data_IF_587749624020
#
_entry.id   IF_587749624020
#
_cell.length_a   1.000
_cell.length_b   1.000
_cell.length_c   1.000
_cell.angle_alpha   90.00
_cell.angle_beta   90.00
_cell.angle_gamma   90.00
#
_symmetry.space_group_name_H-M   'P 1'
#
loop_
_entity.id
_entity.type
_entity.pdbx_description
1 polymer ?
#
# COMPACT_ATOMS: atom_id res chain seq x y z
N UNK A 1 18.38 -0.20 15.75
CA UNK A 1 16.93 -1.58 15.89
C UNK A 1 16.55 -1.34 17.72
N UNK A 2 16.24 -0.46 18.19
CA UNK A 2 15.58 0.15 19.57
C UNK A 2 14.35 0.21 19.71
N UNK A 3 13.47 -0.34 18.72
CA UNK A 3 11.87 -0.20 18.33
C UNK A 3 11.16 -0.64 19.47
N UNK A 4 11.55 -1.78 20.13
CA UNK A 4 10.61 -2.78 20.80
C UNK A 4 10.56 -3.00 21.83
N UNK A 5 11.42 -2.63 22.92
CA UNK A 5 10.89 -3.15 24.51
C UNK A 5 11.69 -1.79 25.17
N UNK A 6 10.24 -0.42 25.71
CA UNK A 6 10.43 -0.49 27.30
C UNK A 6 9.42 0.47 28.09
N UNK A 7 8.25 1.09 26.90
CA UNK A 7 7.23 1.03 27.66
C UNK A 7 6.23 1.40 26.77
N UNK A 8 4.81 0.48 27.81
CA UNK A 8 3.50 0.24 26.85
C UNK A 8 2.94 2.19 26.86
N UNK A 9 2.47 2.09 26.36
CA UNK A 9 1.45 3.13 26.39
C UNK A 9 0.32 2.99 27.58
N UNK A 10 -0.27 4.31 27.56
CA UNK A 10 -1.20 3.83 29.01
C UNK A 10 -2.57 3.63 28.21
N UNK A 11 -2.85 3.07 27.43
CA UNK A 11 -3.82 3.27 26.83
C UNK A 11 -4.45 1.63 26.24
N UNK A 12 -3.13 1.10 26.33
CA UNK A 12 -2.78 0.05 26.18
C UNK A 12 -3.21 -1.09 25.93
N UNK A 13 -4.03 -1.89 25.14
CA UNK A 13 -5.24 -3.08 25.51
C UNK A 13 -4.63 -4.62 24.84
N UNK A 14 -4.09 -4.92 25.39
CA UNK A 14 -3.44 -6.27 25.22
C UNK A 14 -4.13 -7.41 24.43
N UNK A 15 -5.38 -7.26 24.22
CA UNK A 15 -6.57 -8.08 23.71
C UNK A 15 -6.56 -7.15 22.67
N UNK A 16 -6.73 -6.54 21.94
CA UNK A 16 -6.75 -5.68 20.70
C UNK A 16 -5.47 -5.13 20.22
N UNK A 17 -4.42 -5.02 20.69
CA UNK A 17 -3.21 -4.17 20.27
C UNK A 17 -1.73 -5.01 20.52
N UNK A 18 -1.75 -6.41 20.96
CA UNK A 18 -0.93 -7.47 21.00
C UNK A 18 0.06 -7.36 20.10
N UNK A 19 1.45 -7.49 20.41
CA UNK A 19 2.20 -6.97 19.35
C UNK A 19 3.08 -8.09 18.88
N UNK A 20 2.78 -9.21 18.82
CA UNK A 20 2.86 -10.58 19.53
C UNK A 20 4.72 -10.88 19.99
N UNK A 21 4.53 -11.87 19.84
CA UNK A 21 5.85 -12.66 20.48
C UNK A 21 7.16 -11.59 20.14
N UNK A 22 7.32 -11.48 18.90
CA UNK A 22 8.84 -10.29 18.32
C UNK A 22 8.24 -9.85 16.88
N UNK A 23 9.14 -8.69 16.59
CA UNK A 23 9.25 -8.10 15.42
C UNK A 23 9.22 -8.79 14.27
N UNK A 24 7.59 -8.91 13.50
CA UNK A 24 7.38 -9.96 12.06
C UNK A 24 7.53 -11.05 12.95
N UNK A 25 6.73 -11.40 14.14
CA UNK A 25 6.17 -12.58 14.71
C UNK A 25 5.33 -13.40 13.78
N UNK A 26 4.29 -12.41 12.99
CA UNK A 26 3.01 -13.06 12.41
C UNK A 26 3.21 -13.13 10.80
N UNK A 27 3.01 -14.27 10.23
CA UNK A 27 3.17 -14.69 8.64
C UNK A 27 2.94 -13.60 7.77
N UNK A 28 1.42 -12.76 8.12
CA UNK A 28 1.44 -12.24 7.31
C UNK A 28 2.23 -10.80 7.12
N UNK A 29 2.95 -10.21 8.42
CA UNK A 29 3.57 -8.86 8.24
C UNK A 29 5.38 -10.02 7.94
N UNK A 30 5.48 -10.91 7.69
CA UNK A 30 6.56 -11.40 7.14
C UNK A 30 6.51 -11.18 5.84
N UNK A 31 5.28 -11.58 5.05
CA UNK A 31 4.89 -11.55 3.60
C UNK A 31 4.93 -10.61 3.34
N UNK A 32 4.82 -9.47 3.51
CA UNK A 32 4.47 -7.62 3.42
C UNK A 32 6.11 -7.26 3.29
N UNK A 33 6.88 -7.56 4.85
CA UNK A 33 8.28 -7.20 4.70
C UNK A 33 8.91 -7.75 3.67
N UNK A 34 8.58 -9.01 3.20
CA UNK A 34 9.41 -9.65 1.84
C UNK A 34 9.11 -8.71 0.48
N UNK A 35 7.50 -8.47 0.40
CA UNK A 35 7.58 -8.23 -0.49
C UNK A 35 7.43 -6.59 -0.72
N UNK A 36 7.61 -5.78 0.16
CA UNK A 36 8.00 -4.36 0.61
C UNK A 36 9.57 -4.33 0.11
N UNK A 37 10.49 -4.92 0.35
CA UNK A 37 11.79 -5.22 0.29
C UNK A 37 12.18 -5.35 -1.25
N UNK A 38 11.77 -6.66 -1.54
CA UNK A 38 11.77 -6.83 -2.84
C UNK A 38 11.22 -5.97 -4.05
N UNK A 39 9.93 -5.51 -4.54
CA UNK A 39 9.16 -4.48 -5.12
C UNK A 39 9.32 -3.27 -5.02
N UNK A 40 10.84 -2.29 -3.53
CA UNK A 40 11.30 -1.65 -3.65
C UNK A 40 10.14 -0.28 -3.88
N UNK A 41 8.78 -0.03 -3.06
CA UNK A 41 8.07 0.84 -3.75
C UNK A 41 8.82 2.22 -3.43
N UNK A 42 7.97 3.27 -4.22
CA UNK A 42 7.63 4.75 -4.41
C UNK A 42 6.99 5.42 -3.42
N UNK A 43 5.72 4.92 -3.03
CA UNK A 43 4.95 5.33 -2.23
C UNK A 43 4.08 3.76 -2.12
N UNK A 44 3.90 4.29 -0.72
CA UNK A 44 3.02 2.78 0.05
C UNK A 44 1.56 3.43 0.93
N UNK A 45 0.69 3.35 0.76
CA UNK A 45 -0.45 3.31 1.27
C UNK A 45 -1.26 2.43 2.27
N UNK A 46 -1.49 2.65 3.59
CA UNK A 46 -2.18 1.34 4.30
C UNK A 46 -3.24 2.00 4.50
N UNK A 47 -4.56 1.02 4.24
CA UNK A 47 -5.86 1.61 4.42
C UNK A 47 -6.44 1.22 5.38
N UNK A 48 -7.03 1.61 6.13
CA UNK A 48 -8.03 2.05 7.27
C UNK A 48 -9.16 1.80 7.18
N UNK A 49 -10.30 1.99 8.30
CA UNK A 49 -11.47 2.96 8.59
C UNK A 49 -11.85 2.72 10.14
N UNK A 50 -12.57 3.07 10.68
CA UNK A 50 -13.07 4.01 12.22
C UNK A 50 -12.64 5.49 12.16
N UNK A 51 -12.50 6.09 11.48
CA UNK A 51 -12.20 7.48 11.53
C UNK A 51 -11.78 8.45 9.65
N UNK A 52 -12.16 9.88 9.60
CA UNK A 52 -11.77 10.26 8.42
C UNK A 52 -10.52 11.26 8.96
N UNK A 53 -9.16 10.16 7.74
CA UNK A 53 -8.28 10.79 8.15
C UNK A 53 -7.00 10.61 7.25
N UNK A 54 -6.14 11.07 6.68
CA UNK A 54 -4.91 11.26 6.17
C UNK A 54 -3.28 11.35 7.07
N UNK A 55 -2.87 10.20 7.65
CA UNK A 55 -1.78 9.98 7.93
C UNK A 55 -0.26 9.95 6.99
N UNK A 56 0.47 10.68 7.51
CA UNK A 56 2.01 10.21 7.25
C UNK A 56 2.93 10.39 8.48
N UNK A 57 3.65 9.39 8.51
CA UNK A 57 4.80 9.05 10.00
C UNK A 57 4.73 10.50 10.64
N UNK A 58 5.08 10.67 12.17
CA UNK A 58 5.10 9.13 12.39
C UNK A 58 4.08 8.71 13.69
N UNK A 59 4.07 7.17 13.29
CA UNK A 59 2.78 7.01 14.26
C UNK A 59 3.34 6.84 15.83
N UNK A 60 4.56 5.99 15.87
CA UNK A 60 5.28 5.89 17.18
C UNK A 60 6.04 7.55 17.77
N UNK A 61 5.71 8.83 17.43
CA UNK A 61 5.90 9.99 17.46
C UNK A 61 4.90 10.67 17.29
N UNK A 62 4.60 11.84 18.53
CA UNK A 62 3.80 12.44 18.04
C UNK A 62 4.53 13.94 17.28
N UNK A 63 4.81 13.68 16.31
CA UNK A 63 5.40 15.10 14.98
C UNK A 63 5.82 13.94 13.97
N UNK A 64 5.59 14.68 12.91
CA UNK A 64 5.96 14.50 11.48
C UNK A 64 7.28 14.29 11.20
N UNK A 65 8.09 13.44 9.78
CA UNK A 65 9.18 13.82 9.62
C UNK A 65 9.29 15.44 9.64
N UNK A 66 10.92 15.45 9.55
CA UNK A 66 11.20 17.17 9.08
C UNK A 66 11.50 17.48 7.89
N UNK A 67 11.58 18.18 6.72
CA UNK A 67 12.34 18.43 5.90
C UNK A 67 11.33 18.62 4.72
N UNK A 68 12.27 18.70 3.26
CA UNK A 68 11.25 18.93 1.78
C UNK A 68 10.36 17.42 1.33
N UNK A 69 11.24 16.04 2.38
CA UNK A 69 10.55 14.94 1.37
C UNK A 69 8.86 14.85 2.43
N UNK A 70 8.72 15.33 3.75
CA UNK A 70 7.86 15.40 4.90
C UNK A 70 7.09 16.63 4.06
N UNK A 71 7.08 17.75 3.31
CA UNK A 71 6.43 18.65 3.08
C UNK A 71 6.01 18.32 1.86
N UNK A 72 6.40 17.40 0.70
CA UNK A 72 5.76 16.89 -0.37
C UNK A 72 5.03 15.76 0.17
N UNK A 73 5.11 15.07 1.16
CA UNK A 73 3.99 14.48 1.27
C UNK A 73 2.95 15.10 1.99
N UNK A 74 2.50 15.88 2.59
CA UNK A 74 1.69 17.00 3.03
C UNK A 74 0.80 17.59 2.13
N UNK A 75 1.69 17.95 0.94
CA UNK A 75 1.09 18.89 -0.16
C UNK A 75 0.43 17.62 -0.57
N UNK A 76 0.85 16.53 -0.98
CA UNK A 76 -0.39 15.63 -1.95
C UNK A 76 -1.26 15.16 -0.91
N UNK A 77 -1.44 15.19 0.47
CA UNK A 77 -2.44 14.73 1.11
C UNK A 77 -3.37 15.53 1.37
N UNK A 78 -2.78 17.17 1.42
CA UNK A 78 -3.80 18.14 1.70
C UNK A 78 -4.65 18.34 -0.39
N UNK A 79 -4.04 18.05 -1.48
CA UNK A 79 -4.88 17.78 -2.48
C UNK A 79 -5.93 16.88 -2.27
N UNK A 80 -5.24 15.64 -1.81
CA UNK A 80 -6.15 14.46 -1.38
C UNK A 80 -7.29 14.72 -0.61
N UNK A 81 -7.53 15.30 0.22
CA UNK A 81 -8.48 15.91 1.32
C UNK A 81 -9.24 16.44 0.63
N UNK A 82 -8.82 17.64 -0.22
CA UNK A 82 -9.35 18.58 -0.44
C UNK A 82 -10.25 18.06 -1.91
N UNK A 83 -10.06 16.87 -2.53
CA UNK A 83 -10.81 16.26 -3.71
C UNK A 83 -11.59 15.09 -3.32
N UNK A 84 -10.59 13.86 -2.55
CA UNK A 84 -11.81 12.99 -2.05
C UNK A 84 -12.14 13.22 -0.84
N UNK A 85 -11.70 13.49 -0.07
CA UNK A 85 -12.58 13.48 1.59
C UNK A 85 -12.69 14.93 2.11
N UNK A 86 -13.36 15.97 0.83
CA UNK A 86 -14.21 16.72 0.71
C UNK A 86 -13.57 17.71 2.10
N UNK A 87 -12.46 17.87 2.31
CA UNK A 87 -11.90 19.12 3.69
C UNK A 87 -12.22 18.06 4.49
N UNK A 88 -12.88 16.54 5.17
CA UNK A 88 -13.20 16.35 6.27
C UNK A 88 -11.99 15.36 6.81
N UNK A 89 -11.21 15.11 6.00
CA UNK A 89 -10.17 14.26 6.59
C UNK A 89 -9.11 15.15 7.41
N UNK A 90 -8.34 14.74 8.71
CA UNK A 90 -7.61 15.24 9.43
C UNK A 90 -5.60 14.93 8.81
N UNK A 91 -5.19 15.64 8.71
CA UNK A 91 -4.10 15.33 8.04
C UNK A 91 -2.77 15.62 8.95
N UNK A 92 -1.75 15.06 9.34
CA UNK A 92 -0.84 14.86 10.42
C UNK A 92 -0.12 13.48 10.76
N UNK A 93 0.88 13.49 11.64
CA UNK A 93 1.58 12.54 12.16
C UNK A 93 0.55 11.43 12.84
N UNK A 94 0.52 10.17 12.59
CA UNK A 94 -0.51 9.21 13.14
C UNK A 94 -0.69 9.88 14.82
N UNK A 95 0.84 9.54 15.64
CA UNK A 95 1.06 9.72 16.49
C UNK A 95 0.62 10.75 17.84
N UNK A 96 -0.01 11.62 16.67
CA UNK A 96 0.18 13.50 16.97
C UNK A 96 -1.21 13.73 17.26
N UNK A 97 -1.65 13.29 15.72
CA UNK A 97 -3.26 13.23 15.32
C UNK A 97 -4.52 12.30 16.08
N UNK A 98 -4.20 11.66 16.61
CA UNK A 98 -5.18 10.93 16.83
C UNK A 98 -4.88 10.59 17.99
N UNK A 99 -4.01 11.07 19.18
CA UNK A 99 -3.53 11.76 20.54
C UNK A 99 -3.00 10.59 21.23
N UNK A 100 -2.79 9.16 20.35
CA UNK A 100 -1.68 8.11 21.36
C UNK A 100 -0.98 7.79 20.03
N UNK A 101 0.07 7.27 20.84
CA UNK A 101 1.84 6.90 19.87
C UNK A 101 1.29 4.77 19.61
N UNK A 102 1.28 4.76 18.48
CA UNK A 102 1.44 3.48 18.25
C UNK A 102 2.67 2.83 17.51
N UNK A 103 3.33 1.85 18.31
CA UNK A 103 4.30 1.53 17.90
C UNK A 103 4.53 0.25 17.10
N UNK A 104 5.67 -0.13 16.31
CA UNK A 104 5.59 -1.55 15.40
C UNK A 104 4.62 -1.28 14.32
N UNK A 105 4.08 -0.21 13.39
CA UNK A 105 3.27 0.39 12.72
C UNK A 105 3.96 0.21 11.36
N UNK A 106 3.07 -0.49 10.23
CA UNK A 106 3.62 -0.76 8.98
C UNK A 106 4.03 0.47 8.44
N UNK A 107 3.26 1.43 8.42
CA UNK A 107 3.54 3.17 7.41
C UNK A 107 5.20 3.46 8.32
N UNK A 108 5.56 3.08 9.59
CA UNK A 108 6.57 3.43 10.39
C UNK A 108 7.54 3.27 9.75
N UNK A 109 7.53 1.30 9.49
CA UNK A 109 8.33 0.81 9.14
C UNK A 109 8.99 1.18 7.46
N UNK A 110 7.64 1.28 6.77
CA UNK A 110 8.17 1.51 5.43
C UNK A 110 8.62 2.54 5.41
N UNK A 111 8.26 3.71 5.79
CA UNK A 111 9.37 4.83 5.91
C UNK A 111 10.66 5.16 6.42
N UNK A 112 10.80 4.58 7.83
CA UNK A 112 12.37 4.58 8.36
C UNK A 112 13.15 3.24 7.99
N UNK A 113 12.84 2.11 7.66
CA UNK A 113 13.59 0.81 7.25
C UNK A 113 13.47 0.52 6.20
N UNK A 114 12.57 0.46 5.24
CA UNK A 114 12.52 0.37 3.64
C UNK A 114 12.65 1.83 3.10
N UNK A 115 12.72 2.66 3.40
CA UNK A 115 12.85 3.91 2.61
C UNK A 115 12.25 4.19 1.78
N UNK A 116 10.88 3.87 1.80
CA UNK A 116 9.75 4.32 0.76
C UNK A 116 9.52 5.34 0.72
N UNK A 117 9.85 6.79 -0.33
CA UNK A 117 9.54 7.75 -0.17
C UNK A 117 8.55 8.62 0.04
N UNK A 118 7.51 7.73 0.41
CA UNK A 118 5.58 8.38 0.37
C UNK A 118 5.30 7.12 1.00
N UNK A 119 4.95 7.46 2.48
CA UNK A 119 4.50 6.54 3.11
C UNK A 119 3.03 6.89 3.99
N UNK A 120 1.98 6.65 3.80
CA UNK A 120 0.96 6.91 4.15
C UNK A 120 -0.35 5.76 4.96
N UNK A 121 -0.73 6.45 5.89
CA UNK A 121 -2.17 5.46 6.78
C UNK A 121 -3.04 6.47 6.45
N UNK A 122 -4.15 5.71 5.51
CA UNK A 122 -5.47 6.30 5.15
C UNK A 122 -6.69 5.54 5.99
N UNK A 123 -7.32 6.89 7.14
CA UNK A 123 -8.41 6.52 7.52
C UNK A 123 -9.85 6.85 6.72
N UNK A 124 -10.32 5.99 6.21
CA UNK A 124 -11.43 5.87 4.75
C UNK A 124 -12.73 6.50 5.38
N UNK A 125 -13.15 6.07 6.44
CA UNK A 125 -14.48 6.21 6.82
C UNK A 125 -14.26 6.22 8.37
N UNK A 126 -15.67 6.74 9.23
CA UNK A 126 -15.87 6.57 10.34
C UNK A 126 -16.97 7.23 10.45
N UNK A 127 -18.13 6.10 10.98
CA UNK A 127 -19.57 6.91 11.85
C UNK A 127 -19.20 7.10 12.91
N UNK A 128 -19.09 8.23 13.39
CA UNK A 128 -18.81 8.87 14.79
C UNK A 128 -20.87 9.36 15.53
N UNK A 129 -21.56 8.58 14.70
CA UNK A 129 -23.47 8.74 15.43
C UNK A 129 -23.38 7.20 15.70
N UNK A 130 -22.29 6.31 15.63
CA UNK A 130 -22.26 4.75 15.82
C UNK A 130 -22.44 4.40 17.25
N UNK A 131 -22.72 3.83 17.84
CA UNK A 131 -23.05 3.39 19.56
C UNK A 131 -21.26 2.49 20.38
N UNK A 132 -20.65 2.49 21.05
CA UNK A 132 -19.47 1.58 21.49
C UNK A 132 -20.39 0.25 21.31
N UNK A 133 -21.23 0.20 20.88
CA UNK A 133 -21.68 -1.12 20.98
C UNK A 133 -21.71 -2.09 19.11
N UNK A 134 -21.95 -1.01 18.61
CA UNK A 134 -21.98 -1.27 17.10
C UNK A 134 -20.39 -0.96 16.22
N UNK A 135 -20.14 -1.50 16.49
CA UNK A 135 -18.57 -1.59 15.76
C UNK A 135 -18.86 -1.57 14.59
N UNK A 136 -19.81 -2.48 13.82
CA UNK A 136 -19.44 -2.83 12.36
C UNK A 136 -20.00 -1.53 11.84
N UNK A 137 -21.03 -0.66 11.75
CA UNK A 137 -21.91 0.47 11.61
C UNK A 137 -20.00 1.96 11.76
N UNK A 138 -19.58 1.64 13.09
CA UNK A 138 -18.34 2.69 13.29
C UNK A 138 -17.29 2.39 11.98
N UNK A 139 -17.08 1.12 11.61
CA UNK A 139 -15.91 1.21 10.53
C UNK A 139 -16.21 0.60 9.32
N UNK A 140 -17.69 0.78 9.25
CA UNK A 140 -18.27 0.11 7.97
C UNK A 140 -19.79 0.81 7.25
N UNK A 141 -19.84 1.10 5.91
CA UNK A 141 -20.79 1.49 5.49
C UNK A 141 -22.02 0.81 5.71
N UNK A 142 -23.17 1.39 6.22
CA UNK A 142 -24.19 0.01 6.33
C UNK A 142 -25.14 0.67 5.12
N UNK A 143 -25.52 1.77 4.92
CA UNK A 143 -26.23 1.75 3.41
C UNK A 143 -25.31 2.18 2.22
N UNK A 144 -26.17 1.31 1.22
CA UNK A 144 -25.78 1.59 -0.64
C UNK A 144 -25.15 3.00 -0.40
N UNK A 145 -25.84 3.64 -0.45
CA UNK A 145 -25.03 5.36 -0.82
C UNK A 145 -23.85 5.73 -0.51
N UNK A 146 -24.14 5.46 1.13
CA UNK A 146 -22.85 5.65 1.58
C UNK A 146 -21.44 4.89 0.99
N UNK A 147 -21.66 3.51 1.13
CA UNK A 147 -20.49 2.90 0.61
C UNK A 147 -20.07 3.03 -0.70
N UNK A 148 -21.18 3.03 -2.06
CA UNK A 148 -20.54 3.97 -3.06
C UNK A 148 -19.63 4.91 -3.17
N UNK A 149 -20.36 6.34 -2.28
CA UNK A 149 -19.21 7.32 -2.25
C UNK A 149 -18.01 6.91 -1.55
N UNK A 150 -17.97 6.15 -0.33
CA UNK A 150 -16.92 5.73 0.33
C UNK A 150 -15.54 5.19 -0.82
N UNK A 151 -16.08 4.35 -1.53
CA UNK A 151 -15.77 3.70 -2.70
C UNK A 151 -15.02 4.39 -4.12
N UNK A 152 -15.96 5.00 -4.25
CA UNK A 152 -15.74 6.05 -5.21
C UNK A 152 -15.11 6.74 -5.54
N UNK A 153 -15.07 7.76 -4.07
CA UNK A 153 -13.93 8.87 -3.59
C UNK A 153 -12.87 8.08 -3.31
N UNK A 154 -12.23 7.25 -2.58
CA UNK A 154 -11.12 6.51 -2.07
C UNK A 154 -10.99 5.75 -3.50
N UNK A 155 -11.16 4.84 -4.38
CA UNK A 155 -10.72 4.69 -5.23
C UNK A 155 -9.97 5.09 -6.59
N UNK A 156 -10.65 6.80 -6.36
CA UNK A 156 -10.32 7.80 -7.40
C UNK A 156 -9.13 8.51 -6.49
N UNK A 157 -9.19 8.43 -5.50
CA UNK A 157 -7.69 9.09 -4.38
C UNK A 157 -6.59 8.24 -5.38
N UNK A 158 -6.40 7.24 -5.55
CA UNK A 158 -5.04 6.56 -6.39
C UNK A 158 -5.21 6.71 -7.62
N UNK A 159 -5.68 7.33 -8.24
CA UNK A 159 -5.90 7.99 -9.35
C UNK A 159 -4.57 9.13 -9.64
N UNK A 160 -5.33 9.79 -8.64
CA UNK A 160 -4.56 11.39 -8.04
C UNK A 160 -3.44 11.26 -8.01
N UNK A 161 -3.11 9.84 -6.85
CA UNK A 161 -1.88 9.75 -6.82
C UNK A 161 -0.68 9.52 -8.01
N UNK A 162 -1.45 8.77 -8.66
CA UNK A 162 -0.71 7.72 -10.06
C UNK A 162 -0.01 9.42 -10.44
N UNK A 163 -1.10 10.24 -10.50
CA UNK A 163 -0.97 11.56 -11.10
C UNK A 163 0.19 12.39 -10.86
N UNK A 164 -0.27 12.40 -9.69
CA UNK A 164 1.17 13.79 -9.02
C UNK A 164 2.12 13.28 -8.27
N UNK A 165 1.86 11.91 -7.64
CA UNK A 165 2.96 11.50 -7.04
C UNK A 165 4.83 11.15 -7.80
N UNK A 166 4.47 10.73 -8.96
CA UNK A 166 5.96 11.35 -9.49
C UNK A 166 6.20 12.50 -9.43
N UNK A 167 5.23 13.52 -9.97
CA UNK A 167 6.32 15.05 -9.57
C UNK A 167 6.94 15.25 -8.36
N UNK A 168 5.92 14.45 -7.27
CA UNK A 168 6.73 14.86 -5.97
C UNK A 168 7.49 14.19 -5.91
N UNK A 169 7.77 13.13 -6.25
CA UNK A 169 9.16 12.58 -5.91
C UNK A 169 9.97 12.65 -6.55
N UNK A 170 9.54 13.63 -7.96
CA UNK A 170 11.45 13.89 -9.02
C UNK A 170 11.39 15.48 -8.03
N UNK A 171 10.54 16.21 -7.26
CA UNK A 171 11.49 17.09 -6.87
C UNK A 171 11.83 16.84 -5.78
N UNK A 172 12.30 15.97 -4.92
CA UNK A 172 12.91 15.33 -4.17
C UNK A 172 14.10 14.58 -4.24
N UNK A 173 13.89 13.95 -5.95
CA UNK A 173 15.46 13.63 -6.58
C UNK A 173 15.89 14.31 -7.00
N UNK A 174 15.22 15.95 -7.41
CA UNK A 174 15.98 17.10 -7.83
C UNK A 174 16.86 18.00 -6.80
N UNK A 175 15.91 18.07 -5.46
CA UNK A 175 16.48 18.63 -4.27
C UNK A 175 17.86 18.01 -3.55
N UNK A 176 17.72 16.48 -3.76
CA UNK A 176 18.88 15.67 -3.51
C UNK A 176 19.81 15.92 -4.42
N UNK A 177 19.89 16.01 -5.64
CA UNK A 177 20.60 15.84 -6.93
C UNK A 177 21.31 17.53 -6.34
N UNK A 178 20.44 18.52 -6.69
CA UNK A 178 21.47 20.29 -5.98
C UNK A 178 22.42 19.92 -4.79
N UNK A 179 22.22 19.21 -4.19
CA UNK A 179 23.28 18.46 -2.82
C UNK A 179 24.64 17.95 -3.18
N UNK A 180 24.36 17.60 -4.32
CA UNK A 180 25.36 16.37 -4.73
C UNK A 180 26.39 16.79 -6.19
N UNK A 181 26.64 17.98 -6.16
CA UNK A 181 27.45 18.03 -8.28
C UNK A 181 28.32 17.40 -8.04
N UNK A 182 28.01 16.48 -8.87
CA UNK A 182 28.87 15.97 -9.91
C UNK A 182 28.34 14.90 -11.03
N UNK A 183 27.29 15.25 -12.04
CA UNK A 183 27.63 14.30 -13.33
C UNK A 183 27.73 13.35 -13.10
N UNK A 184 26.75 12.39 -13.87
CA UNK A 184 26.64 11.35 -15.17
C UNK A 184 25.47 11.86 -16.16
N UNK A 185 25.86 11.67 -17.32
CA UNK A 185 24.48 12.04 -17.98
C UNK A 185 23.54 10.68 -18.20
N UNK A 186 22.10 10.93 -17.93
CA UNK A 186 21.24 9.57 -18.63
C UNK A 186 21.33 9.38 -19.62
N UNK A 187 22.04 9.43 -20.65
CA UNK A 187 21.84 9.41 -21.72
C UNK A 187 23.36 8.32 -22.57
N UNK A 188 24.24 7.93 -21.31
CA UNK A 188 25.12 7.02 -21.77
C UNK A 188 25.02 6.13 -21.28
N UNK A 189 24.06 5.86 -20.70
CA UNK A 189 23.22 4.45 -19.84
C UNK A 189 21.81 4.25 -20.53
N UNK A 190 21.17 4.85 -21.16
CA UNK A 190 20.16 4.47 -22.28
C UNK A 190 20.95 4.56 -23.75
N UNK A 191 22.15 4.17 -24.02
CA UNK A 191 22.36 4.41 -25.42
C UNK A 191 23.36 2.50 -25.02
N UNK A 192 23.75 2.73 -23.54
CA UNK A 192 24.63 1.25 -23.30
C UNK A 192 23.25 0.36 -23.02
N UNK A 193 22.15 0.61 -22.94
CA UNK A 193 21.53 -0.56 -22.39
C UNK A 193 20.39 -0.88 -23.52
N UNK A 194 20.55 0.43 -25.17
CA UNK A 194 19.68 0.46 -25.89
C UNK A 194 20.41 -0.68 -27.47
N UNK A 195 21.86 -0.69 -26.50
CA UNK A 195 23.13 -1.59 -27.97
C UNK A 195 22.90 -2.82 -27.45
N UNK A 196 22.64 -3.27 -26.10
CA UNK A 196 22.33 -4.88 -25.70
C UNK A 196 21.48 -5.45 -26.05
N UNK A 197 20.37 -4.98 -27.04
CA UNK A 197 18.96 -5.69 -27.58
C UNK A 197 19.35 -5.89 -29.03
N UNK A 198 19.57 -6.11 -29.78
CA UNK A 198 19.96 -6.15 -31.23
C UNK A 198 19.11 -7.67 -30.99
N UNK A 199 17.41 -7.66 -31.32
CA UNK A 199 17.07 -8.70 -32.02
C UNK A 199 17.73 -9.15 -33.25
N UNK A 200 18.13 -10.28 -33.61
CA UNK A 200 18.47 -10.76 -35.09
C UNK A 200 17.74 -9.99 -35.87
N UNK A 201 17.08 -9.42 -36.32
CA UNK A 201 16.25 -8.62 -37.79
C UNK A 201 16.33 -6.98 -37.51
N UNK A 202 17.67 -6.37 -36.80
CA UNK A 202 18.07 -5.15 -37.10
C UNK A 202 16.71 -3.64 -37.04
N UNK A 203 15.54 -4.31 -36.37
CA UNK A 203 14.39 -3.32 -36.60
C UNK A 203 14.61 -2.57 -35.06
N UNK A 204 14.52 -0.97 -34.97
CA UNK A 204 14.41 -0.54 -33.56
C UNK A 204 13.56 -0.20 -33.33
N UNK A 205 13.02 -0.93 -31.98
CA UNK A 205 11.98 -1.00 -31.23
C UNK A 205 11.77 0.12 -30.21
N UNK A 206 10.46 1.04 -30.20
CA UNK A 206 10.27 1.95 -29.72
C UNK A 206 10.05 1.50 -27.98
N UNK A 207 10.09 2.41 -27.10
CA UNK A 207 9.66 1.67 -25.57
C UNK A 207 8.46 1.55 -25.28
N UNK A 208 7.80 1.98 -26.18
CA UNK A 208 6.30 2.19 -25.81
C UNK A 208 6.05 0.02 -26.72
N UNK A 209 6.67 -0.15 -27.26
CA UNK A 209 6.25 -1.43 -27.98
C UNK A 209 7.05 -2.44 -27.70
N UNK A 210 8.04 -2.36 -26.17
CA UNK A 210 8.53 -3.05 -25.68
C UNK A 210 7.91 -3.09 -24.45
N UNK A 211 7.30 -1.95 -23.89
CA UNK A 211 5.87 -2.26 -22.48
C UNK A 211 4.60 -2.84 -23.08
N UNK A 212 4.07 -2.52 -24.25
CA UNK A 212 3.40 -3.29 -24.72
C UNK A 212 3.46 -4.76 -24.85
N UNK A 213 4.55 -5.28 -25.20
CA UNK A 213 5.06 -6.39 -25.52
C UNK A 213 4.68 -7.49 -24.12
N UNK A 214 5.50 -7.08 -23.28
CA UNK A 214 5.90 -6.80 -22.03
C UNK A 214 4.26 -7.17 -20.87
N UNK A 215 3.42 -6.47 -21.36
CA UNK A 215 1.89 -6.52 -20.74
C UNK A 215 1.32 -7.58 -21.25
N UNK A 216 1.59 -7.66 -22.56
CA UNK A 216 0.58 -8.71 -23.26
C UNK A 216 0.98 -10.64 -22.85
N UNK A 217 2.25 -10.08 -22.76
CA UNK A 217 3.50 -11.78 -21.88
C UNK A 217 2.24 -11.45 -20.40
N UNK A 218 2.42 -11.07 -19.48
CA UNK A 218 1.47 -10.87 -18.90
C UNK A 218 0.61 -11.22 -18.16
N UNK A 219 -0.17 -10.67 -19.50
CA UNK A 219 -1.73 -11.25 -19.41
C UNK A 219 -2.27 -12.31 -19.85
N UNK A 220 -1.50 -12.94 -20.81
CA UNK A 220 -1.10 -14.15 -21.24
C UNK A 220 -0.41 -15.18 -20.15
N UNK A 221 0.17 -15.21 -19.63
CA UNK A 221 0.22 -16.07 -18.54
C UNK A 221 -0.60 -16.14 -17.15
N UNK A 222 -1.35 -14.94 -16.68
CA UNK A 222 -2.45 -14.67 -15.35
C UNK A 222 -3.81 -15.20 -16.45
N UNK A 223 -4.12 -15.55 -17.88
CA UNK A 223 -5.15 -15.81 -18.60
C UNK A 223 -4.67 -17.56 -17.82
N UNK A 224 -3.80 -17.78 -18.41
CA UNK A 224 -3.45 -19.34 -18.20
C UNK A 224 -3.54 -19.74 -16.59
N UNK A 225 -2.56 -19.00 -15.95
CA UNK A 225 -2.92 -19.40 -14.49
C UNK A 225 -4.28 -19.25 -13.74
N UNK A 226 -5.28 -18.30 -14.18
CA UNK A 226 -6.66 -18.54 -14.25
C UNK A 226 -7.46 -20.19 -14.26
N UNK A 227 -7.08 -20.04 -15.69
CA UNK A 227 -7.81 -21.64 -16.24
C UNK A 227 -6.94 -22.92 -15.31
N UNK A 228 -5.88 -22.86 -15.18
CA UNK A 228 -5.58 -24.01 -14.21
C UNK A 228 -5.90 -23.97 -12.96
N UNK A 229 -6.32 -22.80 -12.37
CA UNK A 229 -6.97 -22.59 -10.98
C UNK A 229 -8.26 -23.40 -11.00
N UNK A 230 -8.99 -23.08 -12.45
CA UNK A 230 -10.23 -23.36 -12.67
C UNK A 230 -10.30 -25.38 -12.95
N UNK A 231 -9.23 -25.58 -13.43
CA UNK A 231 -8.92 -26.97 -13.92
C UNK A 231 -8.80 -28.07 -12.70
N UNK A 232 -8.26 -27.00 -11.59
CA UNK A 232 -7.69 -27.65 -10.58
C UNK A 232 -9.13 -27.60 -9.38
N UNK A 233 -9.87 -26.85 -9.10
CA UNK A 233 -10.93 -26.71 -8.53
C UNK A 233 -12.11 -27.71 -9.01
N UNK A 234 -12.24 -27.65 -10.51
CA UNK A 234 -13.17 -28.88 -11.16
C UNK A 234 -12.95 -30.18 -10.81
N UNK A 235 -11.56 -30.47 -11.29
CA UNK A 235 -11.33 -32.04 -10.84
C UNK A 235 -11.51 -32.43 -9.44
N UNK A 236 -10.85 -31.13 -8.23
CA UNK A 236 -11.16 -31.54 -6.99
C UNK A 236 -12.94 -32.19 -6.71
N UNK A 237 -14.05 -31.39 -6.94
CA UNK A 237 -15.23 -31.01 -6.40
C UNK A 237 -15.87 -32.73 -7.11
N UNK A 238 -15.45 -32.74 -8.56
CA UNK A 238 -16.10 -33.89 -9.79
C UNK A 238 -15.70 -35.24 -8.65
N UNK A 239 -14.17 -35.09 -7.83
CA UNK A 239 -14.04 -36.70 -7.13
C UNK A 239 -14.79 -36.61 -5.62
N UNK A 240 -15.63 -35.83 -5.46
CA UNK A 240 -16.56 -36.02 -4.48
C UNK A 240 -18.17 -36.62 -4.62
N UNK A 241 -18.46 -36.46 -6.01
CA UNK A 241 -19.40 -36.72 -6.06
C UNK A 241 -20.10 -38.18 -6.31
N UNK A 242 -18.61 -39.52 -6.08
CA UNK A 242 -19.21 -40.94 -6.35
C UNK A 242 -19.87 -41.33 -4.98
N UNK A 243 -21.08 -41.18 -4.66
CA UNK A 243 -21.77 -42.14 -3.56
C UNK A 243 -21.26 -43.46 -3.54
N UNK A 244 -20.86 -44.37 -2.74
CA UNK A 244 -20.79 -45.55 -2.39
C UNK A 244 -22.18 -46.24 -2.11
N UNK A 245 -22.99 -46.73 -3.01
CA UNK A 245 -24.33 -47.59 -3.02
C UNK A 245 -23.83 -48.29 -1.58
N UNK A 246 -24.61 -48.27 -0.51
CA UNK A 246 -25.02 -49.44 0.55
C UNK A 246 -25.77 -50.76 -0.09
N UNK A 247 -24.84 -51.96 0.27
CA UNK A 247 -25.08 -53.33 0.55
C UNK A 247 -26.19 -53.21 2.07
N UNK A 248 -27.48 -53.87 1.27
CA UNK A 248 -28.34 -54.05 2.40
C UNK A 248 -27.68 -55.73 3.38
N UNK A 249 -27.48 -56.00 4.21
CA UNK A 249 -27.51 -57.40 4.88
C UNK A 249 -29.17 -58.34 5.10
N UNK A 250 -29.46 -59.09 4.64
CA UNK A 250 -30.48 -60.54 4.85
C UNK A 250 -30.17 -60.43 6.36
#
# INVERSE_FOLDING_TARGET
MELYKKKKEKDYDPYEENPGIAPFSEPETQIMRKLAISFDPHIWVNVHSGMEALFMPYDHKNRTPDGLPSQQMRLLLEELNNVHCHKRCMIGSGGGSVGYLAHGTATDYMYDVVRVPMSFTFEIYGDNTATLKDCFKMFNPVDDTTFKRVLNDWSAAFFTIFKLGPHQIDVHSKAAVSSMDKWVSIDEYFDGYLMGRRNRYGKKMEVLEVGMQEIRTYFRLFLLSSVLLLFMFCSRISKTGRQIVSAIPI
#
